data_IF_405225336453
#
_entry.id   IF_405225336453
#
_cell.length_a   1.000
_cell.length_b   1.000
_cell.length_c   1.000
_cell.angle_alpha   90.00
_cell.angle_beta   90.00
_cell.angle_gamma   90.00
#
_symmetry.space_group_name_H-M   'P 1'
#
loop_
_entity.id
_entity.type
_entity.pdbx_description
1 polymer ?
#
# COMPACT_ATOMS: atom_id res chain seq x y z
N UNK A 1 -0.18 23.42 14.66
CA UNK A 1 -1.22 23.87 14.16
C UNK A 1 -1.71 22.33 14.50
N UNK A 2 -3.15 22.28 15.35
CA UNK A 2 -4.10 21.18 15.85
C UNK A 2 -4.67 20.76 14.07
N UNK A 3 -4.87 19.64 14.30
CA UNK A 3 -5.32 18.45 13.02
C UNK A 3 -6.94 18.90 13.63
N UNK A 4 -7.80 19.54 12.55
CA UNK A 4 -8.87 20.13 11.70
C UNK A 4 -10.11 18.61 12.56
N UNK A 5 -11.05 18.62 13.10
CA UNK A 5 -12.31 17.39 13.80
C UNK A 5 -12.59 16.74 12.60
N UNK A 6 -12.74 17.03 11.08
CA UNK A 6 -12.56 16.35 9.84
C UNK A 6 -11.51 15.37 9.86
N UNK A 7 -10.18 15.50 9.79
CA UNK A 7 -9.15 15.21 9.49
C UNK A 7 -8.77 14.20 10.83
N UNK A 8 -9.25 13.98 11.82
CA UNK A 8 -9.15 13.21 12.46
C UNK A 8 -10.35 12.15 12.76
N UNK A 9 -11.42 12.55 12.09
CA UNK A 9 -12.94 11.15 11.87
C UNK A 9 -11.63 10.46 10.61
N UNK A 10 -11.41 10.85 9.60
CA UNK A 10 -11.11 10.58 8.37
C UNK A 10 -9.89 9.38 8.90
N UNK A 11 -8.60 9.72 9.67
CA UNK A 11 -7.67 9.24 10.23
C UNK A 11 -8.49 7.90 10.84
N UNK A 12 -8.99 8.12 11.92
CA UNK A 12 -9.66 6.82 12.67
C UNK A 12 -10.58 6.47 11.86
N UNK A 13 -11.59 6.63 11.30
CA UNK A 13 -12.06 5.99 9.71
C UNK A 13 -11.63 5.16 8.97
N UNK A 14 -10.23 5.45 9.01
CA UNK A 14 -9.63 4.58 8.09
C UNK A 14 -8.27 3.82 8.76
N UNK A 15 -8.06 4.07 10.12
CA UNK A 15 -7.67 3.22 10.72
C UNK A 15 -8.53 2.05 11.59
N UNK A 16 -9.86 2.18 11.22
CA UNK A 16 -10.70 0.95 11.69
C UNK A 16 -10.97 -0.03 10.43
N UNK A 17 -11.51 1.26 9.23
CA UNK A 17 -11.93 0.71 8.42
C UNK A 17 -10.85 -0.38 7.46
N UNK A 18 -9.41 -0.07 7.54
CA UNK A 18 -8.69 -0.95 6.60
C UNK A 18 -8.28 -2.18 7.82
N UNK A 19 -8.09 -2.09 8.69
CA UNK A 19 -7.60 -3.50 9.30
C UNK A 19 -8.96 -4.30 9.67
N UNK A 20 -10.39 -3.73 9.46
CA UNK A 20 -11.41 -4.52 9.41
C UNK A 20 -11.78 -5.31 7.60
N UNK A 21 -11.44 -4.19 6.49
CA UNK A 21 -11.68 -4.78 5.29
C UNK A 21 -9.76 -6.06 5.24
N UNK A 22 -9.46 -5.61 6.30
CA UNK A 22 -8.19 -6.96 6.25
C UNK A 22 -8.49 -8.40 6.45
N UNK A 23 -8.86 -8.02 8.05
CA UNK A 23 -9.42 -9.48 8.98
C UNK A 23 -10.96 -9.81 7.75
N UNK A 24 -11.31 -9.06 7.46
CA UNK A 24 -12.60 -9.65 6.64
C UNK A 24 -11.99 -10.83 5.00
N UNK A 25 -11.31 -9.94 4.54
CA UNK A 25 -10.32 -10.58 3.19
C UNK A 25 -9.44 -11.53 3.97
N UNK A 26 -8.97 -11.94 4.95
CA UNK A 26 -8.36 -12.63 5.70
C UNK A 26 -9.43 -13.96 6.24
N UNK A 27 -10.43 -13.54 6.50
CA UNK A 27 -11.69 -14.59 6.93
C UNK A 27 -12.18 -14.93 5.76
N UNK A 28 -12.24 -14.64 4.71
CA UNK A 28 -12.98 -15.41 3.02
C UNK A 28 -12.07 -16.06 3.04
N UNK A 29 -10.54 -15.53 3.43
CA UNK A 29 -9.36 -16.89 2.80
C UNK A 29 -9.33 -18.02 3.13
N UNK A 30 -9.79 -17.67 4.81
CA UNK A 30 -9.70 -19.23 5.71
C UNK A 30 -11.43 -19.71 5.14
N UNK A 31 -12.03 -19.17 4.87
CA UNK A 31 -13.38 -19.95 4.71
C UNK A 31 -13.24 -20.55 3.02
N UNK A 32 -12.58 -20.08 1.85
CA UNK A 32 -12.83 -20.43 1.25
C UNK A 32 -11.60 -22.02 0.94
N UNK A 33 -10.55 -22.37 2.06
CA UNK A 33 -9.39 -23.40 1.78
C UNK A 33 -8.89 -23.08 1.28
N UNK A 34 -7.89 -22.00 1.47
CA UNK A 34 -7.01 -21.83 0.72
C UNK A 34 -5.66 -22.22 1.86
N UNK A 35 -4.82 -23.03 1.12
CA UNK A 35 -3.85 -24.12 1.83
C UNK A 35 -3.19 -23.47 2.56
N UNK A 36 -2.58 -22.03 1.94
CA UNK A 36 -1.56 -21.05 2.00
C UNK A 36 -1.54 -19.89 1.68
N UNK A 37 -2.82 -18.97 2.81
CA UNK A 37 -3.21 -17.45 2.05
C UNK A 37 -2.04 -16.65 2.18
N UNK A 38 -2.14 -15.20 0.85
CA UNK A 38 -0.92 -14.87 1.01
C UNK A 38 -1.27 -13.46 1.93
N UNK A 39 -1.14 -13.71 3.31
CA UNK A 39 -0.90 -12.39 4.53
C UNK A 39 -0.43 -11.57 3.99
N UNK A 40 1.62 -11.49 4.04
CA UNK A 40 1.93 -10.67 3.70
C UNK A 40 1.84 -10.12 2.47
N UNK A 41 1.78 -10.13 1.50
CA UNK A 41 1.57 -9.34 0.54
C UNK A 41 0.36 -8.37 0.47
N UNK A 42 -0.80 -8.91 1.18
CA UNK A 42 -2.09 -8.27 1.91
C UNK A 42 -1.69 -7.26 2.99
N UNK A 43 -0.53 -7.10 4.06
CA UNK A 43 -0.79 -7.07 4.93
C UNK A 43 0.12 -5.34 4.55
N UNK A 44 1.30 -5.77 3.73
CA UNK A 44 1.83 -4.29 2.96
C UNK A 44 1.09 -3.74 2.21
N UNK A 45 0.11 -4.47 1.22
CA UNK A 45 -0.73 -3.70 0.33
C UNK A 45 -1.94 -2.49 1.18
N UNK A 46 -2.45 -3.50 2.12
CA UNK A 46 -3.15 -2.58 3.56
C UNK A 46 -2.12 -1.49 4.21
N UNK A 47 -0.76 -1.16 4.65
CA UNK A 47 0.23 -0.69 5.46
C UNK A 47 0.28 0.50 3.97
N UNK A 48 0.05 0.30 3.26
CA UNK A 48 0.73 1.18 1.87
C UNK A 48 -0.46 1.74 1.77
N UNK A 49 -1.41 1.71 1.40
CA UNK A 49 -2.54 2.61 1.37
C UNK A 49 -3.13 3.29 3.35
N UNK A 50 -2.51 2.30 4.38
CA UNK A 50 -2.84 3.18 5.56
C UNK A 50 -1.86 4.31 5.64
N UNK A 51 -0.37 3.97 4.91
CA UNK A 51 0.38 4.83 5.52
C UNK A 51 0.02 6.45 4.26
N UNK A 52 -0.17 6.46 3.13
CA UNK A 52 -0.75 7.07 2.62
C UNK A 52 -1.81 8.23 3.14
N UNK A 53 -3.08 7.38 3.72
CA UNK A 53 -3.87 8.03 4.47
C UNK A 53 -3.18 8.99 5.44
N UNK A 54 -1.60 8.36 6.19
CA UNK A 54 -1.62 8.88 7.42
C UNK A 54 -0.92 9.94 6.60
N UNK A 55 0.17 10.17 6.03
CA UNK A 55 0.71 11.04 5.48
C UNK A 55 0.05 12.04 4.90
N UNK A 56 -1.30 12.09 4.27
CA UNK A 56 -2.36 12.86 4.54
C UNK A 56 -2.73 13.72 5.26
N UNK A 57 -2.88 13.05 6.43
CA UNK A 57 -3.83 13.67 7.39
C UNK A 57 -2.48 14.26 8.45
N UNK A 58 -1.17 14.09 8.44
CA UNK A 58 -0.25 14.47 8.80
C UNK A 58 0.38 15.60 8.37
N UNK A 59 -0.36 16.03 7.22
CA UNK A 59 0.03 17.29 6.02
C UNK A 59 -0.20 18.52 7.23
N UNK A 60 0.70 19.95 7.72
CA UNK A 60 1.70 20.05 6.89
C UNK A 60 3.09 19.97 7.85
N UNK A 61 2.51 18.75 8.86
CA UNK A 61 4.20 18.29 9.91
C UNK A 61 5.20 18.23 9.18
N UNK A 62 6.25 18.50 9.60
CA UNK A 62 7.24 17.46 9.23
C UNK A 62 7.76 16.02 8.87
N UNK A 63 6.50 15.27 9.99
CA UNK A 63 6.32 14.44 9.98
C UNK A 63 6.11 13.29 8.50
N UNK A 64 5.36 14.33 7.50
CA UNK A 64 4.62 14.08 6.56
C UNK A 64 5.66 13.58 5.39
N UNK A 65 6.82 14.25 5.31
CA UNK A 65 8.35 14.02 4.82
C UNK A 65 8.68 12.46 4.99
N UNK A 66 8.61 12.34 5.82
CA UNK A 66 8.85 10.97 6.37
C UNK A 66 8.25 10.14 6.10
N UNK A 67 7.28 9.69 6.30
CA UNK A 67 6.19 9.35 5.69
C UNK A 67 6.13 9.31 4.45
N UNK A 68 6.09 9.42 3.70
CA UNK A 68 5.98 9.41 2.06
C UNK A 68 7.69 9.35 1.78
N UNK A 69 8.25 9.62 2.09
CA UNK A 69 10.13 8.90 1.72
C UNK A 69 9.43 7.31 1.89
N UNK A 70 9.19 7.03 3.20
CA UNK A 70 9.17 5.73 3.65
C UNK A 70 8.76 5.20 2.51
N UNK A 71 6.98 5.41 2.12
CA UNK A 71 6.35 5.02 1.05
C UNK A 71 6.57 4.90 -0.47
N UNK A 72 7.62 5.88 -0.76
CA UNK A 72 8.55 5.91 -1.92
C UNK A 72 8.95 4.95 -1.96
N UNK A 73 9.85 4.26 -1.05
CA UNK A 73 11.32 3.71 -1.00
C UNK A 73 10.79 2.29 -0.67
N UNK A 74 10.46 2.38 0.74
CA UNK A 74 10.36 1.09 1.30
C UNK A 74 9.24 -0.09 0.85
N UNK A 75 8.00 0.95 0.74
CA UNK A 75 7.02 0.17 0.30
C UNK A 75 6.96 -0.26 -0.94
N UNK A 76 7.49 0.05 -2.13
CA UNK A 76 7.45 -0.17 -3.50
C UNK A 76 8.72 -1.75 -3.02
N UNK A 77 9.94 -2.13 -2.13
CA UNK A 77 10.50 -2.86 -2.06
C UNK A 77 9.94 -3.77 -1.28
N UNK A 78 8.97 -3.62 -0.17
CA UNK A 78 8.35 -4.95 0.75
C UNK A 78 7.85 -5.25 -0.50
N UNK A 79 6.99 -4.21 -1.41
CA UNK A 79 5.53 -4.98 -2.41
C UNK A 79 6.35 -5.83 -3.63
N UNK A 80 7.82 -5.58 -3.83
CA UNK A 80 8.23 -6.08 -5.09
C UNK A 80 8.76 -7.31 -4.48
N UNK A 81 9.59 -7.58 -3.52
CA UNK A 81 9.85 -8.82 -2.67
C UNK A 81 8.82 -9.74 -2.39
N UNK A 82 7.74 -9.09 -2.35
CA UNK A 82 6.30 -9.82 -1.79
C UNK A 82 5.82 -10.59 -3.48
N UNK A 83 5.80 -9.82 -4.04
CA UNK A 83 5.77 -10.35 -5.50
C UNK A 83 6.50 -11.42 -5.97
N UNK A 84 7.74 -11.29 -5.81
CA UNK A 84 8.78 -11.71 -6.15
C UNK A 84 8.38 -13.82 -5.60
N UNK A 85 8.08 -13.38 -4.05
CA UNK A 85 8.12 -14.49 -3.22
C UNK A 85 6.46 -15.10 -3.98
N UNK A 86 5.43 -14.71 -4.21
CA UNK A 86 4.47 -15.27 -4.92
C UNK A 86 4.63 -15.89 -5.97
N UNK A 87 5.27 -15.26 -7.21
CA UNK A 87 5.83 -15.45 -8.25
C UNK A 87 6.64 -16.82 -8.51
N UNK A 88 7.37 -17.45 -7.17
CA UNK A 88 7.63 -18.58 -6.98
C UNK A 88 6.72 -19.44 -6.89
N UNK A 89 5.42 -19.18 -6.51
CA UNK A 89 4.41 -20.77 -6.09
C UNK A 89 3.89 -20.72 -7.71
N UNK A 90 3.84 -22.30 -8.20
CA UNK A 90 3.30 -22.37 -9.56
C UNK A 90 1.51 -22.85 -9.08
N UNK A 91 0.78 -22.53 -8.45
CA UNK A 91 -0.73 -23.06 -8.26
C UNK A 91 -1.30 -21.55 -7.70
N UNK A 92 -1.61 -20.42 -8.68
CA UNK A 92 -1.74 -19.04 -7.92
C UNK A 92 -3.74 -19.01 -8.12
N UNK A 93 -4.02 -19.40 -7.12
CA UNK A 93 -5.82 -18.65 -6.83
C UNK A 93 -5.88 -17.33 -7.19
N UNK A 94 -7.46 -17.11 -6.99
CA UNK A 94 -7.84 -15.59 -7.44
C UNK A 94 -7.20 -14.70 -6.68
N UNK A 95 -7.10 -15.22 -5.44
CA UNK A 95 -6.63 -13.93 -3.93
C UNK A 95 -4.89 -14.00 -4.63
N UNK A 96 -3.99 -15.25 -5.01
CA UNK A 96 -2.68 -14.81 -5.21
C UNK A 96 -2.39 -13.86 -6.38
N UNK A 97 -3.20 -14.16 -7.41
CA UNK A 97 -3.19 -13.21 -8.62
C UNK A 97 -3.40 -11.96 -7.93
N UNK A 98 -4.69 -11.20 -7.14
CA UNK A 98 -5.02 -10.00 -6.97
C UNK A 98 -3.84 -9.14 -6.00
N UNK A 99 -3.31 -10.19 -5.56
CA UNK A 99 -2.18 -9.94 -4.69
C UNK A 99 -0.82 -9.34 -5.60
N UNK A 100 -0.77 -10.18 -6.57
CA UNK A 100 0.39 -10.29 -7.43
C UNK A 100 0.21 -8.69 -7.54
N UNK A 101 -0.35 -8.56 -8.55
CA UNK A 101 -0.86 -7.06 -9.45
C UNK A 101 -1.06 -6.09 -8.76
N UNK A 102 -1.93 -6.23 -7.13
CA UNK A 102 -1.33 -4.80 -5.83
C UNK A 102 0.23 -4.35 -6.02
N UNK A 103 0.56 -5.91 -5.82
CA UNK A 103 2.10 -5.78 -5.15
C UNK A 103 3.48 -5.14 -6.46
N UNK A 104 2.82 -5.40 -7.54
CA UNK A 104 3.73 -5.02 -8.85
C UNK A 104 2.78 -3.51 -9.51
N UNK A 105 1.19 -3.67 -9.32
CA UNK A 105 0.83 -2.20 -9.64
C UNK A 105 1.11 -0.74 -8.79
N UNK A 106 1.40 -1.29 -7.69
CA UNK A 106 1.49 0.04 -6.87
C UNK A 106 3.65 0.20 -7.21
N UNK A 107 4.27 -0.62 -6.90
CA UNK A 107 5.27 0.04 -7.62
C UNK A 107 5.45 1.08 -8.92
N UNK A 108 4.69 0.00 -9.58
CA UNK A 108 4.57 0.28 -11.06
C UNK A 108 4.04 1.88 -11.56
N UNK A 109 3.31 2.24 -10.44
CA UNK A 109 2.52 3.85 -10.74
C UNK A 109 3.73 4.65 -9.89
N UNK A 110 4.18 4.43 -8.84
CA UNK A 110 5.47 5.15 -7.85
C UNK A 110 6.71 5.62 -9.26
N UNK A 111 6.47 4.29 -9.57
CA UNK A 111 7.95 4.68 -10.92
C UNK A 111 7.47 5.63 -12.19
N UNK A 112 6.72 5.60 -12.52
CA UNK A 112 6.04 6.24 -13.37
C UNK A 112 5.78 7.56 -13.23
N UNK A 113 5.43 7.69 -12.03
CA UNK A 113 5.03 9.21 -11.79
C UNK A 113 6.29 9.98 -11.56
N UNK A 114 7.24 9.56 -10.56
CA UNK A 114 8.64 9.78 -10.40
C UNK A 114 9.17 9.95 -11.76
N UNK A 115 9.14 9.16 -12.83
CA UNK A 115 9.43 9.03 -14.65
C UNK A 115 9.05 10.44 -14.59
N UNK A 116 7.86 10.74 -14.96
CA UNK A 116 6.92 11.88 -15.76
C UNK A 116 7.75 12.72 -14.74
N UNK A 117 7.59 12.92 -13.52
CA UNK A 117 8.15 14.26 -12.29
C UNK A 117 9.40 14.79 -13.34
N UNK A 118 10.54 14.11 -13.16
CA UNK A 118 11.73 14.38 -13.42
C UNK A 118 11.63 14.40 -15.30
N UNK A 119 11.26 13.87 -16.09
CA UNK A 119 11.31 14.21 -17.24
C UNK A 119 10.92 16.06 -17.55
N UNK A 120 9.48 16.31 -16.39
CA UNK A 120 9.32 17.42 -16.59
C UNK A 120 10.11 18.51 -15.86
N UNK A 121 10.58 18.04 -15.07
CA UNK A 121 11.43 18.99 -14.44
C UNK A 121 12.86 19.65 -15.13
N UNK A 122 13.00 18.30 -16.55
CA UNK A 122 14.09 18.36 -17.33
C UNK A 122 13.86 19.43 -18.23
N UNK A 123 12.33 19.28 -19.10
CA UNK A 123 11.97 20.40 -20.04
C UNK A 123 11.57 21.75 -19.72
N UNK A 124 11.37 21.89 -17.79
CA UNK A 124 11.19 23.30 -17.66
C UNK A 124 12.65 23.97 -17.11
N UNK A 125 13.49 23.45 -17.14
CA UNK A 125 15.15 24.42 -16.87
C UNK A 125 15.51 24.34 -18.48
#
# INVERSE_FOLDING_TARGET
>A
MAPSPTTLAWLILALLVLPACYLALCYRMHRTGITRPPHVPYFFLFGTVGGWLLALALSPSGWTATTIISLITLAPMALLTSAWWLRSRRTLSIYHRAAFYGCVGYPGIVSALLCVGTLLHIFTR
#
